data_IF_642331063206
#
_entry.id   IF_642331063206
#
_cell.length_a   1.000
_cell.length_b   1.000
_cell.length_c   1.000
_cell.angle_alpha   90.00
_cell.angle_beta   90.00
_cell.angle_gamma   90.00
#
_symmetry.space_group_name_H-M   'P 1'
#
loop_
_entity.id
_entity.type
_entity.pdbx_description
1 polymer ?
#
# COMPACT_ATOMS: atom_id res chain seq x y z
N UNK A 1 18.38 28.13 14.24
CA UNK A 1 17.37 28.69 14.75
C UNK A 1 17.32 28.23 16.53
N UNK A 2 16.73 28.82 17.38
CA UNK A 2 16.33 27.91 18.80
C UNK A 2 14.98 27.98 18.56
N UNK A 3 14.36 26.34 18.51
CA UNK A 3 12.79 26.42 18.39
C UNK A 3 12.65 25.30 19.52
N UNK A 4 11.31 25.19 19.93
CA UNK A 4 10.48 24.60 20.99
C UNK A 4 10.24 23.09 20.39
N UNK A 5 11.06 21.87 21.04
CA UNK A 5 10.42 20.52 20.50
C UNK A 5 9.17 20.28 19.61
N UNK A 6 8.01 21.23 20.12
CA UNK A 6 6.77 21.14 19.11
C UNK A 6 7.03 21.92 17.72
N UNK A 7 7.83 22.90 17.73
CA UNK A 7 8.07 23.48 16.51
C UNK A 7 8.71 22.88 15.59
N UNK A 8 9.92 22.14 16.05
CA UNK A 8 10.53 21.29 15.53
C UNK A 8 9.70 20.15 14.83
N UNK A 9 8.82 19.70 15.66
CA UNK A 9 7.77 18.76 14.82
C UNK A 9 7.10 19.28 13.61
N UNK A 10 7.01 20.33 13.89
CA UNK A 10 6.25 21.10 12.37
C UNK A 10 7.14 21.45 11.33
N UNK A 11 8.17 21.96 11.68
CA UNK A 11 9.13 22.12 11.14
C UNK A 11 9.51 21.05 10.14
N UNK A 12 9.92 20.04 10.97
CA UNK A 12 9.97 18.62 9.66
C UNK A 12 9.71 17.93 9.16
N UNK A 13 7.91 18.31 9.58
CA UNK A 13 6.99 17.65 8.24
C UNK A 13 6.60 18.36 7.33
N UNK A 14 7.00 20.22 7.45
CA UNK A 14 7.33 21.01 6.23
C UNK A 14 8.29 20.07 5.54
N UNK A 15 9.40 19.71 6.11
CA UNK A 15 11.05 19.70 5.35
C UNK A 15 10.46 18.45 4.47
N UNK A 16 9.73 17.19 4.79
CA UNK A 16 9.12 16.10 4.37
C UNK A 16 7.89 15.99 3.31
N UNK A 17 7.23 17.44 3.31
CA UNK A 17 6.60 18.00 2.48
C UNK A 17 4.94 17.60 2.83
N UNK A 18 4.71 17.33 4.25
CA UNK A 18 3.08 17.30 4.62
C UNK A 18 2.38 17.91 4.80
N UNK A 19 1.73 17.76 3.72
CA UNK A 19 0.22 19.15 3.46
C UNK A 19 -0.64 18.70 4.85
N UNK A 20 -0.60 17.70 5.13
CA UNK A 20 -2.07 16.90 5.53
C UNK A 20 -1.63 15.87 7.05
N UNK A 21 -2.43 16.24 8.20
CA UNK A 21 -2.29 14.73 9.24
C UNK A 21 -3.41 14.92 9.60
N UNK A 22 -3.39 13.67 10.11
CA UNK A 22 -4.76 13.01 11.47
C UNK A 22 -4.73 12.70 12.44
N UNK A 23 -5.23 13.29 13.15
CA UNK A 23 -5.59 12.83 14.29
C UNK A 23 -6.31 13.34 15.62
N UNK A 24 -6.42 12.79 16.93
CA UNK A 24 -7.31 13.33 17.89
C UNK A 24 -6.14 13.86 18.55
N UNK A 25 -6.50 15.20 19.48
CA UNK A 25 -5.74 15.78 20.70
C UNK A 25 -5.97 15.39 22.32
N UNK A 26 -4.63 15.11 22.76
CA UNK A 26 -4.42 14.73 24.21
C UNK A 26 -3.54 14.97 25.38
N UNK A 27 -3.99 15.09 26.30
CA UNK A 27 -2.51 15.99 27.08
C UNK A 27 -1.34 16.04 27.23
N UNK A 28 -1.22 14.86 26.66
CA UNK A 28 0.74 14.81 26.07
C UNK A 28 1.11 15.20 25.49
N UNK A 29 -0.07 14.97 24.07
CA UNK A 29 0.57 15.66 22.71
C UNK A 29 -0.06 17.21 22.62
N UNK A 30 -0.29 18.32 23.56
CA UNK A 30 -0.88 19.37 23.09
C UNK A 30 -0.51 20.66 22.95
N UNK A 31 1.27 20.52 23.09
CA UNK A 31 2.07 21.32 22.48
C UNK A 31 2.41 21.22 20.96
N UNK A 32 2.34 19.85 20.68
CA UNK A 32 2.21 19.95 19.09
C UNK A 32 1.13 20.33 18.36
N UNK A 33 0.03 20.12 19.32
CA UNK A 33 -1.40 20.80 18.84
C UNK A 33 -1.41 22.06 18.54
N UNK A 34 -0.42 22.86 19.96
CA UNK A 34 -0.24 24.14 19.61
C UNK A 34 0.19 25.10 19.05
N UNK A 35 1.64 24.06 18.29
CA UNK A 35 2.11 24.72 17.28
C UNK A 35 1.09 24.35 15.72
N UNK A 36 0.88 23.03 15.95
CA UNK A 36 0.31 23.21 14.58
C UNK A 36 -0.92 23.72 14.09
N UNK A 37 -1.65 24.32 15.31
CA UNK A 37 -2.44 25.21 15.31
C UNK A 37 -1.74 26.63 14.46
N UNK A 38 -1.01 26.96 15.13
CA UNK A 38 -0.26 28.18 14.81
C UNK A 38 0.22 28.36 12.93
N UNK A 39 0.32 26.75 12.67
CA UNK A 39 0.63 26.61 11.33
C UNK A 39 -0.37 25.83 10.18
N UNK A 40 -1.87 26.48 10.67
CA UNK A 40 -2.86 25.64 9.97
C UNK A 40 -3.08 26.07 8.36
N UNK A 41 -2.50 27.29 8.39
CA UNK A 41 -1.97 27.69 7.16
C UNK A 41 -1.25 26.81 6.26
N UNK A 42 -0.10 26.03 6.36
CA UNK A 42 0.77 25.00 5.98
C UNK A 42 0.61 23.82 5.75
N UNK A 43 -0.39 23.48 7.26
CA UNK A 43 -0.55 21.79 7.47
C UNK A 43 -1.80 21.93 7.91
N UNK A 44 -2.88 21.25 6.86
CA UNK A 44 -4.37 20.73 7.46
C UNK A 44 -4.11 19.43 8.12
N UNK A 45 -4.81 20.19 9.49
CA UNK A 45 -5.17 19.28 10.42
C UNK A 45 -6.49 18.58 10.29
N UNK A 46 -6.61 17.55 10.20
CA UNK A 46 -8.08 16.76 10.29
C UNK A 46 -8.01 15.97 11.14
N UNK A 47 -9.36 16.47 12.41
CA UNK A 47 -9.62 16.13 13.77
C UNK A 47 -10.62 14.78 13.57
N UNK A 48 -10.02 13.70 13.22
CA UNK A 48 -10.76 12.14 13.64
C UNK A 48 -11.34 11.85 14.76
N UNK A 49 -12.71 11.51 14.99
CA UNK A 49 -13.72 11.06 15.84
C UNK A 49 -12.72 9.63 17.16
N UNK A 50 -12.17 9.37 16.12
CA UNK A 50 -11.52 8.18 16.72
C UNK A 50 -9.92 8.00 16.44
N UNK A 51 -8.69 7.74 16.57
CA UNK A 51 -7.43 7.82 16.50
C UNK A 51 -7.11 6.47 15.64
N UNK A 52 -7.96 5.59 15.41
CA UNK A 52 -8.02 4.28 14.40
C UNK A 52 -8.47 4.75 12.95
N UNK A 53 -9.56 5.55 13.19
CA UNK A 53 -9.96 6.24 12.28
C UNK A 53 -8.72 7.56 11.36
N UNK A 54 -7.81 8.16 12.51
CA UNK A 54 -6.71 8.44 12.12
C UNK A 54 -5.86 8.20 11.35
N UNK A 55 -5.38 7.07 11.60
CA UNK A 55 -4.95 6.03 11.06
C UNK A 55 -5.13 5.32 9.75
N UNK A 56 -6.17 5.11 9.66
CA UNK A 56 -6.78 4.08 8.15
C UNK A 56 -7.30 5.84 7.29
N UNK A 57 -7.14 7.09 7.72
CA UNK A 57 -6.80 8.57 6.97
C UNK A 57 -5.92 8.43 6.29
N UNK A 58 -4.75 8.65 7.39
CA UNK A 58 -3.06 8.31 7.24
C UNK A 58 -2.84 7.37 5.65
N UNK A 59 -3.24 6.46 6.22
CA UNK A 59 -3.28 4.95 5.17
C UNK A 59 -3.75 5.18 3.45
N UNK A 60 -5.19 5.54 4.19
CA UNK A 60 -5.61 5.67 2.34
C UNK A 60 -5.08 7.14 2.07
N UNK A 61 -4.58 8.26 2.66
CA UNK A 61 -4.29 8.95 1.69
C UNK A 61 -2.84 8.90 1.11
N UNK A 62 -1.94 8.01 1.97
CA UNK A 62 -0.87 7.46 1.68
C UNK A 62 -0.79 6.45 0.26
N UNK A 63 -1.69 5.68 0.28
CA UNK A 63 -1.96 4.70 -0.99
C UNK A 63 -2.27 5.96 -2.42
N UNK A 64 -3.53 6.38 -2.10
CA UNK A 64 -3.84 7.70 -2.97
C UNK A 64 -3.20 7.68 -3.79
N UNK A 65 -2.52 9.34 -3.03
CA UNK A 65 -1.07 10.01 -3.75
C UNK A 65 -0.32 9.48 -3.97
N UNK A 66 1.03 8.43 -3.22
CA UNK A 66 1.98 7.49 -3.40
C UNK A 66 2.39 8.44 -2.19
N UNK A 67 2.72 9.11 -1.26
CA UNK A 67 3.23 9.99 -0.71
C UNK A 67 2.85 9.48 0.87
N UNK A 68 3.85 10.36 2.43
CA UNK A 68 4.31 9.46 3.41
C UNK A 68 2.50 9.88 4.00
N UNK A 69 1.56 9.00 4.26
CA UNK A 69 0.64 9.26 5.34
C UNK A 69 1.00 9.53 6.72
N UNK A 70 0.57 10.57 7.45
CA UNK A 70 0.82 11.33 8.94
C UNK A 70 -0.53 11.12 10.02
N UNK A 71 -0.53 10.46 10.69
CA UNK A 71 -1.39 10.09 11.80
C UNK A 71 -0.37 10.72 13.60
N UNK A 72 -1.56 11.05 14.11
CA UNK A 72 -1.15 11.67 15.94
C UNK A 72 -1.70 11.49 16.59
N UNK A 73 -1.25 10.81 17.90
CA UNK A 73 -2.11 10.27 19.08
C UNK A 73 -1.64 11.01 20.43
N UNK A 74 -2.35 11.21 21.00
CA UNK A 74 -1.77 11.21 22.99
C UNK A 74 -1.22 9.76 23.31
N UNK A 75 -0.69 9.62 24.30
CA UNK A 75 0.14 8.57 25.28
C UNK A 75 -1.19 7.84 25.45
N UNK A 76 -0.94 6.54 26.03
CA UNK A 76 -1.76 4.90 26.36
C UNK A 76 -2.43 5.18 25.76
N UNK A 77 -3.94 5.41 25.52
CA UNK A 77 -4.98 4.60 25.18
C UNK A 77 -5.01 5.33 23.41
N UNK A 78 -4.93 6.54 23.54
CA UNK A 78 -4.99 7.35 22.16
C UNK A 78 -3.66 6.59 21.15
N UNK A 79 -2.57 6.24 21.67
CA UNK A 79 -1.43 5.65 21.21
C UNK A 79 -1.71 4.14 20.69
N UNK A 80 -2.20 3.33 21.17
CA UNK A 80 -3.01 1.81 21.12
C UNK A 80 -4.04 2.13 20.52
N UNK A 81 -5.01 3.21 20.00
CA UNK A 81 -5.97 2.66 19.38
C UNK A 81 -5.25 3.42 18.03
N UNK A 82 -4.44 3.28 17.50
CA UNK A 82 -3.48 3.24 16.05
C UNK A 82 -2.67 2.11 15.54
N UNK A 83 -2.64 1.29 16.95
CA UNK A 83 -2.47 -0.14 16.72
C UNK A 83 -3.07 -1.09 15.50
N UNK A 84 -4.35 -1.20 15.01
CA UNK A 84 -4.67 -1.67 14.03
C UNK A 84 -4.58 -0.96 13.09
N UNK A 85 -4.47 0.43 12.62
CA UNK A 85 -4.08 0.89 11.22
C UNK A 85 -3.07 0.86 10.80
N UNK A 86 -1.50 0.67 11.98
CA UNK A 86 -0.33 0.95 12.28
C UNK A 86 -0.13 -1.20 11.05
N UNK A 87 -0.66 -2.10 11.86
CA UNK A 87 -0.73 -3.12 11.36
C UNK A 87 -1.04 -3.71 10.24
N UNK A 88 -2.40 -3.10 9.58
CA UNK A 88 -3.18 -2.68 8.75
C UNK A 88 -2.09 -1.84 7.58
N UNK A 89 -1.42 -0.96 7.53
CA UNK A 89 -0.24 -0.33 6.89
C UNK A 89 0.77 -0.75 6.42
N UNK A 90 1.24 -1.88 7.55
CA UNK A 90 2.71 -2.93 7.90
C UNK A 90 2.46 -3.95 6.54
N UNK A 91 0.85 -4.87 6.84
CA UNK A 91 0.56 -6.26 6.06
C UNK A 91 0.49 -5.93 4.52
N UNK A 92 0.42 -4.32 4.15
CA UNK A 92 0.29 -3.95 3.11
C UNK A 92 1.01 -3.08 2.51
N UNK A 93 2.24 -2.97 2.72
CA UNK A 93 3.33 -1.86 2.87
C UNK A 93 3.03 -0.28 2.11
N UNK A 94 2.39 0.10 3.13
CA UNK A 94 2.00 1.52 3.26
C UNK A 94 2.72 2.34 4.06
N UNK A 95 3.57 3.27 3.33
CA UNK A 95 3.99 4.29 4.27
C UNK A 95 3.52 5.33 4.78
N UNK A 96 3.36 5.00 6.12
CA UNK A 96 2.93 5.73 7.17
C UNK A 96 3.95 6.15 8.08
N UNK A 97 3.70 7.46 8.95
CA UNK A 97 4.66 8.13 10.04
C UNK A 97 3.63 8.72 10.94
N UNK A 98 3.45 7.56 12.17
CA UNK A 98 2.55 7.31 13.23
C UNK A 98 3.43 7.92 14.21
N UNK A 99 3.01 9.60 14.63
CA UNK A 99 3.31 10.38 15.97
C UNK A 99 2.88 10.30 16.96
N UNK A 100 3.24 9.22 18.47
CA UNK A 100 2.64 9.64 19.36
C UNK A 100 3.46 10.18 20.31
N UNK A 101 2.73 10.53 21.56
CA UNK A 101 3.28 11.67 22.79
C UNK A 101 3.14 10.26 23.73
N UNK A 102 4.44 10.65 24.63
CA UNK A 102 4.05 9.93 25.86
C UNK A 102 4.26 10.95 27.23
N UNK A 103 4.38 10.12 28.53
CA UNK A 103 5.27 10.78 29.89
C UNK A 103 6.42 11.73 29.51
N UNK A 104 6.23 12.29 30.49
CA UNK A 104 7.60 13.03 30.66
C UNK A 104 9.30 11.71 30.91
N UNK A 105 10.15 11.51 30.69
CA UNK A 105 11.14 10.71 30.78
C UNK A 105 11.32 10.27 32.00
N UNK A 106 11.36 11.14 33.08
CA UNK A 106 11.37 11.00 34.81
C UNK A 106 10.10 9.57 34.97
N UNK A 107 8.91 9.81 34.43
CA UNK A 107 7.71 8.93 34.46
C UNK A 107 8.02 7.66 33.46
N UNK A 108 8.35 7.61 32.80
CA UNK A 108 9.09 6.08 31.68
C UNK A 108 8.99 4.81 32.92
N UNK A 109 8.13 4.24 33.18
CA UNK A 109 8.77 2.48 33.14
C UNK A 109 7.62 2.41 34.52
N UNK A 110 7.00 3.49 35.01
CA UNK A 110 6.68 3.92 36.58
C UNK A 110 5.22 3.24 36.74
N UNK A 111 4.39 2.88 35.13
CA UNK A 111 2.85 2.78 35.40
C UNK A 111 2.39 4.14 35.72
N UNK A 112 2.73 5.18 35.06
CA UNK A 112 2.39 6.52 35.01
C UNK A 112 0.96 6.68 34.51
N UNK A 113 0.30 7.44 34.52
CA UNK A 113 -0.79 7.59 34.31
C UNK A 113 -0.99 8.16 32.46
N UNK A 114 -1.73 7.18 31.86
CA UNK A 114 -1.75 7.02 30.15
C UNK A 114 0.00 6.62 29.60
N UNK A 115 0.91 5.72 30.63
CA UNK A 115 1.70 5.42 30.63
C UNK A 115 1.35 4.01 29.41
N UNK A 116 2.16 3.94 28.01
CA UNK A 116 1.88 2.58 27.53
C UNK A 116 3.51 3.02 26.83
N UNK A 117 4.14 1.03 26.75
CA UNK A 117 4.86 0.94 25.90
C UNK A 117 4.49 0.63 24.30
N UNK A 118 4.38 2.05 23.57
CA UNK A 118 3.55 1.98 22.48
C UNK A 118 4.90 1.18 21.32
N UNK A 119 6.20 1.53 21.74
CA UNK A 119 7.12 1.08 20.87
C UNK A 119 7.50 -0.40 21.06
N UNK A 120 7.21 -0.86 22.07
CA UNK A 120 6.97 -2.52 22.25
C UNK A 120 6.15 -3.32 21.90
N UNK A 121 4.43 -2.13 22.00
CA UNK A 121 3.62 -3.33 21.39
C UNK A 121 3.98 -2.83 19.71
N UNK A 122 4.28 -2.13 18.91
CA UNK A 122 3.97 -1.61 17.62
C UNK A 122 5.21 -2.64 17.01
N UNK A 123 6.18 -3.31 17.73
CA UNK A 123 7.26 -3.96 17.20
C UNK A 123 7.38 -4.55 15.87
N UNK A 124 6.72 -5.03 15.81
CA UNK A 124 5.91 -6.33 14.98
C UNK A 124 5.43 -6.03 13.90
N UNK A 125 4.55 -4.49 13.67
CA UNK A 125 4.01 -4.10 12.95
C UNK A 125 4.48 -2.98 12.28
N UNK A 126 5.80 -2.36 12.73
CA UNK A 126 6.25 -1.62 12.03
C UNK A 126 7.86 -1.86 11.66
N UNK A 127 8.11 -1.08 10.54
CA UNK A 127 9.50 -0.89 9.68
C UNK A 127 10.54 -0.79 10.90
N UNK A 128 10.34 0.25 11.53
CA UNK A 128 11.32 1.05 13.09
C UNK A 128 10.15 1.55 13.44
N UNK A 129 10.26 1.71 14.68
CA UNK A 129 10.22 2.79 15.94
C UNK A 129 11.17 3.18 16.90
N UNK A 130 10.89 4.80 16.89
CA UNK A 130 11.93 5.34 17.84
C UNK A 130 10.80 5.83 19.13
N UNK A 131 11.67 6.05 20.55
CA UNK A 131 11.33 6.64 21.62
C UNK A 131 12.42 7.97 21.62
N UNK A 132 11.82 9.10 20.95
CA UNK A 132 12.92 10.48 21.61
C UNK A 132 12.55 10.84 22.88
N UNK A 133 13.38 11.27 23.38
CA UNK A 133 13.81 11.35 25.09
C UNK A 133 14.97 13.00 25.46
N UNK A 134 15.52 13.20 24.30
CA UNK A 134 16.23 14.10 24.47
C UNK A 134 15.89 15.21 23.06
N UNK A 135 15.97 17.05 23.25
CA UNK A 135 15.24 17.32 22.29
C UNK A 135 16.12 17.55 20.84
N UNK A 136 17.40 17.61 21.68
CA UNK A 136 18.64 17.47 20.21
C UNK A 136 18.44 16.57 19.20
N UNK A 137 17.74 15.26 19.73
CA UNK A 137 17.92 13.81 18.71
C UNK A 137 15.97 13.93 18.09
N UNK A 138 15.23 15.22 17.98
CA UNK A 138 13.94 14.63 17.51
C UNK A 138 14.48 15.22 16.09
N UNK A 139 14.75 16.34 15.51
CA UNK A 139 15.00 16.49 13.98
C UNK A 139 15.71 15.08 13.41
N UNK A 140 16.96 14.75 13.72
CA UNK A 140 16.87 13.93 13.27
C UNK A 140 16.42 12.23 13.27
N UNK A 141 15.77 11.49 14.52
CA UNK A 141 14.70 10.97 14.26
C UNK A 141 13.34 11.08 13.28
N UNK A 142 12.87 11.84 13.04
CA UNK A 142 11.78 12.35 12.71
C UNK A 142 12.55 12.48 10.99
N UNK A 143 13.23 12.72 10.56
CA UNK A 143 13.95 13.20 9.00
C UNK A 143 14.26 11.08 8.63
N UNK A 144 14.66 10.18 9.68
CA UNK A 144 15.11 9.03 9.59
C UNK A 144 13.82 8.02 9.24
N UNK A 145 12.89 8.66 10.43
CA UNK A 145 11.46 7.72 10.21
C UNK A 145 10.78 7.69 9.12
N UNK A 146 10.91 9.21 8.47
CA UNK A 146 10.59 9.28 6.70
C UNK A 146 11.35 8.68 5.79
N UNK A 147 12.27 8.94 5.86
CA UNK A 147 13.10 8.08 5.08
C UNK A 147 13.27 6.55 5.40
N UNK A 148 12.95 5.59 5.99
CA UNK A 148 12.46 4.48 6.89
C UNK A 148 10.99 4.05 5.85
N UNK A 149 10.35 5.09 6.63
CA UNK A 149 8.68 4.96 5.76
C UNK A 149 9.03 4.42 4.14
N UNK A 150 10.16 4.77 3.57
CA UNK A 150 9.92 5.28 2.01
C UNK A 150 10.81 4.29 1.55
N UNK A 151 12.17 3.70 2.00
CA UNK A 151 12.64 3.44 1.42
C UNK A 151 13.01 1.75 1.28
N UNK A 152 13.33 1.17 0.06
CA UNK A 152 13.01 0.07 0.01
C UNK A 152 11.76 -0.96 -0.27
N UNK A 153 11.28 -1.66 0.49
CA UNK A 153 9.69 -2.07 0.52
C UNK A 153 9.33 -1.18 1.69
N UNK A 154 8.37 -0.38 1.41
CA UNK A 154 7.44 0.84 2.11
C UNK A 154 6.63 0.07 3.55
N UNK A 155 6.57 1.04 4.33
CA UNK A 155 6.04 0.54 5.13
C UNK A 155 5.72 1.60 7.20
N UNK A 156 5.20 1.30 7.87
CA UNK A 156 4.78 2.30 9.19
C UNK A 156 6.35 2.83 9.86
N UNK A 157 6.13 3.23 10.37
CA UNK A 157 7.33 4.05 11.61
C UNK A 157 6.73 4.62 12.27
N UNK A 158 6.32 4.37 13.90
CA UNK A 158 6.25 4.74 15.37
C UNK A 158 7.45 6.14 15.28
N UNK A 159 6.57 7.17 15.90
CA UNK A 159 7.73 8.01 16.60
C UNK A 159 7.34 8.63 17.95
N UNK A 160 7.50 7.63 19.16
CA UNK A 160 6.73 8.28 20.16
C UNK A 160 7.93 9.64 20.78
N UNK A 161 7.11 10.59 21.28
CA UNK A 161 7.88 11.62 21.82
C UNK A 161 7.39 12.12 23.02
N UNK A 162 8.53 11.90 24.33
CA UNK A 162 7.91 12.43 25.43
C UNK A 162 8.15 13.72 26.00
N UNK A 163 6.92 13.92 26.77
CA UNK A 163 6.61 15.14 26.82
C UNK A 163 7.46 16.32 27.43
N UNK A 164 8.47 16.41 27.79
CA UNK A 164 9.53 16.96 28.23
C UNK A 164 10.34 17.47 26.89
N UNK A 165 10.00 16.86 25.65
CA UNK A 165 10.78 17.25 24.77
C UNK A 165 10.18 17.98 23.68
N UNK A 166 8.53 17.55 23.73
CA UNK A 166 8.13 19.13 23.36
C UNK A 166 8.23 20.47 23.58
N UNK A 167 8.48 20.61 25.28
CA UNK A 167 8.52 21.70 25.92
C UNK A 167 9.98 22.22 25.69
N UNK A 168 10.70 21.54 25.52
CA UNK A 168 12.48 21.76 25.25
C UNK A 168 12.85 22.70 24.51
N UNK A 169 14.00 23.25 24.15
CA UNK A 169 14.17 24.18 22.97
C UNK A 169 15.38 23.55 22.79
N UNK A 170 15.76 23.49 21.71
CA UNK A 170 17.05 22.77 20.41
C UNK A 170 17.14 23.56 19.58
N UNK A 171 18.77 24.01 19.23
CA UNK A 171 19.06 24.51 18.21
C UNK A 171 18.35 23.69 16.69
N UNK A 172 17.10 24.13 15.64
CA UNK A 172 17.16 23.57 14.59
C UNK A 172 17.47 24.26 12.75
N UNK A 173 17.90 23.80 12.38
CA UNK A 173 18.15 23.46 10.78
C UNK A 173 17.49 23.18 9.93
N UNK A 174 16.74 23.75 9.10
CA UNK A 174 15.77 23.11 8.06
C UNK A 174 16.98 22.75 6.59
N UNK A 175 16.41 21.30 7.02
CA UNK A 175 17.27 20.18 5.60
C UNK A 175 16.23 19.89 4.42
N UNK A 176 16.87 19.58 3.20
CA UNK A 176 16.25 19.14 2.14
C UNK A 176 16.19 17.41 2.80
N UNK A 177 14.91 16.96 2.00
CA UNK A 177 14.94 15.39 2.29
C UNK A 177 15.80 14.75 1.62
N UNK A 178 16.05 13.36 2.40
CA UNK A 178 17.12 13.05 1.31
C UNK A 178 16.67 11.86 0.52
N UNK A 179 16.67 12.05 -0.93
CA UNK A 179 16.14 11.29 -1.90
C UNK A 179 16.24 9.72 -1.48
N UNK A 180 15.34 9.34 -2.32
CA UNK A 180 14.65 7.48 -1.90
C UNK A 180 15.44 7.42 -3.11
N UNK A 181 17.15 6.73 -2.97
CA UNK A 181 17.20 5.88 -3.71
C UNK A 181 16.56 4.75 -3.88
N UNK A 182 16.52 4.87 -5.70
CA UNK A 182 15.64 3.41 -5.79
C UNK A 182 16.59 2.26 -5.75
N UNK A 183 16.52 0.95 -5.23
CA UNK A 183 17.63 0.59 -5.12
C UNK A 183 17.75 -0.53 -6.67
N UNK A 184 19.10 -0.44 -7.70
CA UNK A 184 19.48 -0.16 -8.50
C UNK A 184 20.77 -1.03 -8.43
N UNK A 185 21.48 -1.15 -7.51
CA UNK A 185 23.02 -2.24 -7.06
C UNK A 185 22.40 -3.56 -6.95
N UNK A 186 21.39 -4.01 -6.07
CA UNK A 186 20.76 -5.08 -6.50
C UNK A 186 20.54 -5.87 -7.84
N UNK A 187 20.03 -5.85 -8.69
CA UNK A 187 20.01 -5.98 -10.14
C UNK A 187 21.44 -6.24 -11.18
N UNK A 188 21.31 -7.19 -10.78
CA UNK A 188 22.77 -7.92 -11.27
C UNK A 188 22.18 -8.82 -12.66
N UNK A 189 23.55 -8.21 -13.61
CA UNK A 189 23.23 -8.80 -14.88
C UNK A 189 22.95 -10.09 -15.03
N UNK A 190 23.91 -10.77 -14.79
CA UNK A 190 23.91 -12.25 -14.61
C UNK A 190 22.31 -12.87 -14.47
N UNK A 191 21.19 -12.22 -13.78
CA UNK A 191 19.77 -12.41 -13.42
C UNK A 191 18.77 -12.37 -14.22
N UNK A 192 19.41 -10.48 -14.65
CA UNK A 192 18.63 -10.00 -15.84
C UNK A 192 18.97 -10.63 -17.37
N UNK A 193 20.18 -11.66 -17.31
CA UNK A 193 20.42 -12.65 -18.49
C UNK A 193 19.40 -13.36 -18.56
N UNK A 194 19.70 -14.07 -17.10
CA UNK A 194 18.64 -15.64 -17.19
C UNK A 194 17.18 -15.31 -17.10
N UNK A 195 16.72 -13.63 -17.08
CA UNK A 195 15.32 -13.56 -16.99
C UNK A 195 14.67 -13.42 -18.64
N UNK A 196 16.23 -12.92 -19.35
CA UNK A 196 15.94 -12.77 -20.73
C UNK A 196 15.98 -14.35 -21.33
N UNK A 197 16.83 -15.21 -21.17
CA UNK A 197 16.80 -16.19 -21.56
C UNK A 197 15.15 -16.97 -21.19
N UNK A 198 14.60 -16.86 -19.94
CA UNK A 198 13.84 -17.80 -19.77
C UNK A 198 12.40 -16.97 -20.51
N UNK A 199 11.91 -15.72 -20.53
CA UNK A 199 11.13 -15.35 -21.11
C UNK A 199 11.10 -15.22 -22.73
N UNK A 200 12.31 -15.31 -23.34
CA UNK A 200 12.78 -15.68 -24.63
C UNK A 200 12.52 -17.20 -25.05
N UNK A 201 12.78 -18.71 -24.12
CA UNK A 201 12.06 -19.61 -24.65
C UNK A 201 10.76 -19.75 -24.13
N UNK A 202 9.76 -19.25 -23.47
CA UNK A 202 8.22 -19.52 -23.26
C UNK A 202 7.35 -19.49 -24.38
N UNK A 203 6.65 -20.70 -24.24
CA UNK A 203 5.57 -20.87 -25.17
C UNK A 203 4.08 -20.23 -24.68
N UNK A 204 4.22 -20.32 -23.33
CA UNK A 204 2.13 -19.88 -22.83
C UNK A 204 3.51 -19.00 -21.49
N UNK A 205 4.05 -18.29 -22.03
CA UNK A 205 4.19 -17.17 -20.47
C UNK A 205 2.94 -16.37 -20.48
N UNK A 206 2.87 -16.39 -19.00
CA UNK A 206 1.71 -15.24 -18.11
C UNK A 206 2.83 -14.70 -16.91
N UNK A 207 1.52 -13.30 -17.04
CA UNK A 207 2.69 -12.14 -15.62
C UNK A 207 1.59 -12.42 -14.76
N UNK A 208 1.72 -12.47 -13.52
CA UNK A 208 1.00 -12.05 -12.40
C UNK A 208 1.59 -10.33 -11.62
N UNK A 209 1.05 -9.73 -11.68
CA UNK A 209 1.36 -8.15 -11.54
C UNK A 209 0.60 -7.94 -9.71
N UNK A 210 1.25 -7.68 -8.94
CA UNK A 210 1.12 -7.32 -7.52
C UNK A 210 1.01 -6.00 -7.23
N UNK A 211 1.21 -5.83 -5.98
CA UNK A 211 1.09 -4.13 -5.39
C UNK A 211 2.58 -3.82 -5.45
N UNK A 212 3.44 -4.33 -5.56
CA UNK A 212 4.74 -3.60 -5.65
C UNK A 212 4.81 -2.66 -6.95
N UNK A 213 4.34 -3.17 -8.26
CA UNK A 213 4.00 -2.52 -9.50
C UNK A 213 3.42 -0.96 -9.49
N UNK A 214 2.02 -0.96 -8.33
CA UNK A 214 1.71 0.15 -8.08
C UNK A 214 2.28 1.33 -7.20
N UNK A 215 3.10 0.44 -6.33
CA UNK A 215 4.20 1.24 -5.61
C UNK A 215 5.07 2.36 -6.50
N UNK A 216 5.56 1.42 -6.93
CA UNK A 216 6.69 1.54 -8.01
C UNK A 216 6.80 2.35 -9.13
N UNK A 217 5.23 2.69 -9.40
CA UNK A 217 4.90 3.05 -10.53
C UNK A 217 4.65 2.91 -11.77
N UNK A 218 5.52 1.74 -11.86
CA UNK A 218 5.23 0.48 -13.00
C UNK A 218 4.76 0.18 -14.05
N UNK A 219 3.29 0.94 -14.47
CA UNK A 219 2.11 0.33 -14.75
C UNK A 219 2.62 0.33 -16.24
N UNK A 220 3.22 1.41 -16.90
CA UNK A 220 3.68 1.65 -18.53
C UNK A 220 4.60 0.66 -18.56
N UNK A 221 5.97 0.15 -17.49
CA UNK A 221 6.97 -0.22 -18.22
C UNK A 221 6.18 -1.96 -17.95
N UNK A 222 5.02 -2.83 -17.56
CA UNK A 222 4.26 -3.19 -16.91
C UNK A 222 3.59 -3.87 -18.31
N UNK A 223 2.61 -2.88 -18.79
CA UNK A 223 2.03 -3.04 -20.08
C UNK A 223 3.02 -3.21 -20.86
N UNK A 224 3.97 -2.51 -21.39
CA UNK A 224 5.21 -2.66 -22.38
C UNK A 224 5.47 -4.43 -22.55
N UNK A 225 5.89 -4.91 -21.06
CA UNK A 225 6.21 -5.96 -21.31
C UNK A 225 5.54 -7.31 -21.70
N UNK A 226 4.38 -6.63 -21.21
CA UNK A 226 3.01 -7.62 -21.73
C UNK A 226 2.84 -7.59 -23.44
N UNK A 227 2.55 -6.34 -23.89
CA UNK A 227 2.42 -6.20 -25.04
C UNK A 227 3.43 -6.93 -26.04
N UNK A 228 4.96 -6.19 -25.45
CA UNK A 228 6.10 -6.51 -26.34
C UNK A 228 6.35 -8.29 -26.31
N UNK A 229 5.80 -9.32 -25.36
CA UNK A 229 5.97 -10.35 -25.27
C UNK A 229 4.61 -11.27 -25.70
N UNK A 230 3.74 -10.24 -25.87
CA UNK A 230 2.15 -11.32 -26.39
C UNK A 230 1.59 -12.04 -24.65
N UNK A 231 1.91 -11.72 -23.94
CA UNK A 231 1.57 -12.68 -22.61
C UNK A 231 0.24 -11.98 -21.80
N UNK A 232 -0.81 -12.86 -21.52
CA UNK A 232 -1.66 -12.84 -20.60
C UNK A 232 -1.39 -12.24 -19.24
N UNK A 233 -2.48 -11.51 -18.84
CA UNK A 233 -1.51 -10.74 -17.53
C UNK A 233 -3.38 -11.12 -16.41
N UNK A 234 -2.69 -11.13 -14.91
CA UNK A 234 -3.31 -11.32 -14.14
C UNK A 234 -2.84 -10.32 -12.92
N UNK A 235 -3.90 -10.00 -12.21
CA UNK A 235 -3.38 -9.26 -11.08
C UNK A 235 -3.85 -9.77 -9.80
N UNK A 236 -3.03 -9.44 -8.50
CA UNK A 236 -3.66 -9.47 -7.13
C UNK A 236 -4.52 -8.87 -6.62
N UNK A 237 -5.20 -8.58 -5.75
CA UNK A 237 -6.13 -7.64 -5.06
C UNK A 237 -5.42 -6.43 -4.97
N UNK A 238 -4.05 -6.36 -4.41
CA UNK A 238 -3.52 -5.44 -3.93
C UNK A 238 -2.22 -4.59 -5.75
N UNK A 239 -2.69 -5.54 -6.69
CA UNK A 239 -2.14 -5.44 -7.89
C UNK A 239 -3.08 -4.32 -8.44
N UNK A 240 -4.87 -4.31 -8.52
CA UNK A 240 -5.62 -3.34 -9.38
C UNK A 240 -5.26 -2.14 -9.81
N UNK A 241 -5.50 -2.09 -10.77
CA UNK A 241 -4.94 -0.86 -11.49
C UNK A 241 -3.38 -0.47 -12.11
N UNK A 242 -2.68 -1.66 -11.50
CA UNK A 242 -1.61 -1.36 -12.09
C UNK A 242 -1.16 -2.06 -13.53
N UNK A 243 -2.17 -3.35 -13.89
CA UNK A 243 -2.35 -3.57 -15.49
C UNK A 243 -3.70 -2.76 -15.65
N UNK A 244 -4.20 -2.28 -16.91
CA UNK A 244 -5.42 -1.42 -17.35
C UNK A 244 -6.27 -2.67 -17.43
N UNK A 245 -7.69 -2.46 -16.71
CA UNK A 245 -8.95 -3.54 -16.66
C UNK A 245 -9.53 -3.74 -17.49
N UNK A 246 -9.23 -2.95 -18.96
CA UNK A 246 -10.14 -2.64 -20.05
C UNK A 246 -8.83 -4.26 -21.25
N UNK A 247 -7.46 -3.94 -21.01
CA UNK A 247 -6.77 -4.41 -21.86
C UNK A 247 -7.00 -6.07 -22.47
N UNK A 248 -7.35 -5.85 -23.44
CA UNK A 248 -7.40 -7.36 -24.25
C UNK A 248 -6.37 -8.29 -23.57
N UNK A 249 -4.99 -8.44 -23.14
CA UNK A 249 -4.24 -9.13 -22.54
C UNK A 249 -4.29 -9.53 -21.27
N UNK A 250 -5.31 -8.40 -20.37
CA UNK A 250 -6.50 -8.84 -18.98
C UNK A 250 -6.64 -9.94 -18.88
N UNK A 251 -6.89 -10.72 -17.50
CA UNK A 251 -7.73 -11.91 -17.79
C UNK A 251 -8.84 -11.88 -15.97
N UNK A 252 -8.20 -10.72 -15.52
CA UNK A 252 -8.81 -10.71 -13.82
C UNK A 252 -7.77 -10.76 -12.96
N UNK A 253 -8.03 -11.10 -11.54
CA UNK A 253 -7.67 -11.61 -10.57
C UNK A 253 -7.21 -13.12 -10.43
N UNK A 254 -6.18 -13.20 -9.40
CA UNK A 254 -5.75 -14.58 -9.68
C UNK A 254 -6.29 -15.26 -8.05
N UNK A 255 -6.66 -16.19 -8.06
CA UNK A 255 -6.26 -16.70 -6.60
C UNK A 255 -7.94 -17.26 -6.31
N UNK A 256 -8.21 -17.29 -4.66
CA UNK A 256 -9.29 -18.02 -4.79
C UNK A 256 -10.54 -17.04 -4.88
N UNK A 257 -10.65 -15.81 -4.99
CA UNK A 257 -11.72 -14.77 -5.81
C UNK A 257 -11.64 -14.76 -7.22
N UNK A 258 -10.52 -15.51 -7.89
CA UNK A 258 -9.69 -14.65 -8.81
C UNK A 258 -10.71 -15.22 -10.30
N UNK A 259 -10.49 -15.09 -11.30
CA UNK A 259 -11.85 -15.77 -12.73
C UNK A 259 -11.05 -17.07 -12.90
N UNK A 260 -11.79 -17.34 -14.21
CA UNK A 260 -11.04 -18.95 -14.26
C UNK A 260 -10.18 -18.59 -15.74
N UNK A 261 -10.03 -17.87 -16.30
CA UNK A 261 -9.42 -17.53 -17.33
C UNK A 261 -7.61 -17.42 -16.26
N UNK A 262 -7.91 -16.58 -15.28
CA UNK A 262 -6.36 -16.78 -14.15
C UNK A 262 -5.86 -17.95 -13.96
N UNK A 263 -7.02 -18.14 -13.60
CA UNK A 263 -6.06 -19.61 -12.63
C UNK A 263 -5.75 -20.30 -13.36
N UNK A 264 -6.90 -20.84 -14.66
CA UNK A 264 -6.18 -21.60 -15.56
C UNK A 264 -4.77 -21.23 -16.13
N UNK A 265 -4.49 -20.13 -16.45
CA UNK A 265 -3.35 -19.10 -17.25
C UNK A 265 -2.19 -20.18 -16.43
N UNK A 266 -1.85 -20.10 -14.85
CA UNK A 266 -1.48 -19.83 -13.93
C UNK A 266 -1.19 -21.37 -13.93
N UNK A 267 -1.99 -22.53 -14.11
CA UNK A 267 -2.38 -23.73 -14.12
C UNK A 267 -1.24 -24.60 -15.33
N UNK A 268 -1.47 -24.01 -16.20
CA UNK A 268 -1.50 -24.13 -17.69
C UNK A 268 -0.44 -23.76 -18.43
N UNK A 269 0.22 -22.24 -17.78
CA UNK A 269 1.46 -21.71 -18.23
C UNK A 269 2.80 -22.61 -18.01
N UNK A 270 3.71 -21.97 -18.97
CA UNK A 270 5.54 -22.59 -19.07
C UNK A 270 6.28 -21.79 -18.34
N UNK A 271 5.85 -20.48 -18.59
CA UNK A 271 6.04 -19.02 -17.56
C UNK A 271 5.21 -18.03 -16.63
N UNK A 272 5.61 -18.08 -15.37
CA UNK A 272 5.17 -17.56 -15.12
C UNK A 272 6.33 -16.61 -13.95
N UNK A 273 5.64 -15.03 -14.86
CA UNK A 273 6.35 -13.75 -14.49
C UNK A 273 5.93 -12.97 -12.87
N UNK A 274 6.44 -12.77 -12.20
CA UNK A 274 6.01 -11.99 -10.88
C UNK A 274 6.49 -11.51 -10.59
N UNK A 275 5.44 -9.89 -10.86
CA UNK A 275 6.09 -9.03 -10.40
C UNK A 275 5.52 -8.05 -9.75
N UNK A 276 6.09 -7.91 -8.53
CA UNK A 276 5.96 -7.10 -7.23
C UNK A 276 4.67 -7.90 -6.71
N UNK A 277 4.34 -9.42 -6.28
CA UNK A 277 3.58 -10.21 -5.57
C UNK A 277 4.04 -10.86 -4.87
N UNK A 278 3.62 -11.17 -3.26
CA UNK A 278 4.07 -11.81 -2.63
C UNK A 278 3.03 -13.26 -2.88
N UNK A 279 3.75 -14.60 -3.08
CA UNK A 279 2.89 -15.90 -2.82
C UNK A 279 1.82 -15.67 -1.48
N UNK A 280 1.04 -15.29 -1.30
CA UNK A 280 -0.02 -15.81 -0.68
C UNK A 280 -0.64 -16.80 -0.49
N UNK A 281 -2.10 -17.25 0.32
CA UNK A 281 -2.50 -18.32 0.69
C UNK A 281 -3.55 -17.95 -0.18
N UNK A 282 -4.12 -16.41 -0.12
CA UNK A 282 -5.44 -16.37 -1.13
C UNK A 282 -5.26 -16.51 -2.24
N UNK A 283 -4.18 -16.44 -2.46
CA UNK A 283 -3.12 -16.76 -4.45
C UNK A 283 -2.93 -17.98 -4.32
N UNK A 284 -2.24 -18.60 -3.87
CA UNK A 284 -1.17 -20.03 -4.21
C UNK A 284 -2.62 -21.12 -3.85
N UNK A 285 -3.32 -20.76 -2.86
CA UNK A 285 -4.14 -22.03 -2.16
C UNK A 285 -3.31 -22.80 -1.23
N UNK A 286 -3.09 -24.34 -2.07
CA UNK A 286 -1.88 -25.15 -1.47
C UNK A 286 -0.47 -24.55 -2.15
N UNK A 287 0.20 -23.97 -1.85
CA UNK A 287 1.82 -23.82 -2.53
C UNK A 287 2.40 -25.10 -3.16
N UNK A 288 1.97 -26.26 -2.67
CA UNK A 288 2.55 -27.23 -2.85
C UNK A 288 2.13 -27.67 -4.38
N UNK A 289 1.30 -27.02 -4.79
CA UNK A 289 -0.06 -27.36 -5.85
C UNK A 289 -0.01 -25.95 -6.85
N UNK A 290 0.50 -24.85 -6.56
CA UNK A 290 0.70 -23.81 -7.17
C UNK A 290 1.42 -24.11 -8.69
N UNK A 291 1.35 -23.54 -9.86
CA UNK A 291 2.13 -23.63 -10.59
C UNK A 291 3.17 -24.50 -11.59
N UNK A 292 2.61 -25.77 -11.13
CA UNK A 292 3.99 -27.06 -10.81
C UNK A 292 4.59 -27.38 -12.34
N UNK A 293 3.30 -26.36 -13.40
CA UNK A 293 3.92 -27.07 -14.88
C UNK A 293 4.85 -25.81 -15.54
N UNK A 294 5.11 -24.77 -14.91
CA UNK A 294 5.61 -23.38 -15.01
C UNK A 294 6.70 -23.29 -14.23
N UNK A 295 8.29 -22.81 -15.07
CA UNK A 295 8.98 -22.15 -14.07
C UNK A 295 8.44 -20.46 -13.75
N UNK A 296 9.52 -20.28 -12.55
CA UNK A 296 8.82 -19.27 -11.81
C UNK A 296 9.82 -17.76 -11.74
N UNK A 297 9.68 -16.78 -12.86
CA UNK A 297 10.54 -15.51 -12.54
C UNK A 297 9.98 -14.65 -11.57
N UNK A 298 10.56 -14.31 -10.65
CA UNK A 298 10.10 -13.38 -9.25
C UNK A 298 11.12 -12.18 -9.66
N UNK A 299 10.23 -10.79 -9.67
CA UNK A 299 10.59 -9.24 -9.42
C UNK A 299 10.05 -9.09 -8.54
N UNK A 300 10.98 -8.37 -7.02
CA UNK A 300 10.43 -7.77 -6.17
C UNK A 300 12.20 -7.20 -5.46
N UNK A 301 11.05 -6.52 -4.59
CA UNK A 301 12.25 -5.11 -4.17
C UNK A 301 13.11 -5.93 -2.60
N UNK A 302 11.96 -6.90 -2.03
CA UNK A 302 12.31 -7.86 -0.75
C UNK A 302 12.81 -8.85 -1.19
N UNK A 303 14.81 -8.94 -0.73
CA UNK A 303 14.68 -10.22 -0.82
C UNK A 303 14.30 -11.09 0.09
N UNK A 304 13.75 -10.87 1.34
CA UNK A 304 12.97 -11.70 2.01
C UNK A 304 11.70 -12.63 1.80
N UNK A 305 11.21 -12.17 0.56
CA UNK A 305 10.15 -12.36 -0.32
C UNK A 305 10.30 -13.75 -1.30
N UNK A 306 11.73 -14.01 -1.67
CA UNK A 306 12.23 -14.95 -2.59
C UNK A 306 12.27 -16.04 -2.33
N UNK A 307 11.71 -17.01 -2.32
CA UNK A 307 11.60 -18.78 -1.73
C UNK A 307 10.73 -18.89 -0.60
N UNK A 308 10.10 -17.47 -0.40
CA UNK A 308 9.51 -17.40 0.85
C UNK A 308 7.90 -18.64 1.02
N UNK A 309 7.02 -19.02 0.35
CA UNK A 309 6.03 -19.31 -0.13
C UNK A 309 6.13 -20.41 -1.09
N UNK A 310 6.57 -19.86 -2.23
CA UNK A 310 6.56 -20.79 -3.17
C UNK A 310 8.24 -20.63 -3.60
N UNK A 311 8.94 -22.11 -3.70
CA UNK A 311 10.51 -21.53 -4.70
C UNK A 311 10.13 -21.32 -6.00
N UNK A 312 11.28 -20.41 -6.52
CA UNK A 312 11.25 -19.82 -7.91
C UNK A 312 12.35 -20.16 -8.29
N UNK A 313 12.53 -20.38 -10.11
CA UNK A 313 13.65 -21.04 -10.75
C UNK A 313 14.43 -19.62 -10.89
N UNK A 314 13.94 -18.24 -10.71
CA UNK A 314 15.27 -17.15 -11.00
C UNK A 314 14.35 -16.03 -10.24
N UNK A 315 15.29 -14.91 -9.91
CA UNK A 315 14.91 -13.49 -9.30
C UNK A 315 15.40 -12.28 -9.42
N UNK A 316 14.71 -11.11 -9.46
CA UNK A 316 15.65 -9.89 -9.84
C UNK A 316 15.41 -9.25 -8.58
N UNK A 317 16.40 -8.86 -8.03
CA UNK A 317 15.69 -8.50 -6.42
C UNK A 317 16.12 -6.69 -6.99
N UNK A 318 15.20 -5.94 -7.02
CA UNK A 318 15.00 -3.98 -7.10
C UNK A 318 13.67 -3.85 -7.21
N UNK A 319 13.54 -2.38 -7.41
CA UNK A 319 12.44 -1.85 -7.44
C UNK A 319 12.09 -2.10 -8.91
N UNK A 320 10.73 -2.69 -8.88
CA UNK A 320 9.98 -3.21 -10.12
C UNK A 320 10.05 -2.25 -11.53
N UNK A 321 10.16 -0.63 -11.13
CA UNK A 321 10.11 0.23 -12.34
C UNK A 321 11.48 -0.04 -13.29
N UNK A 322 12.66 0.21 -12.28
CA UNK A 322 13.90 0.07 -12.15
C UNK A 322 14.32 -1.55 -13.38
N UNK A 323 13.68 -2.47 -12.68
CA UNK A 323 14.20 -3.21 -13.32
C UNK A 323 13.79 -3.82 -14.31
N UNK A 324 12.75 -3.55 -14.83
CA UNK A 324 11.62 -3.71 -16.15
C UNK A 324 12.02 -2.57 -17.21
N UNK A 325 12.44 -1.43 -16.85
CA UNK A 325 13.33 -0.42 -17.78
C UNK A 325 14.96 -0.99 -18.79
N UNK A 326 15.37 -1.89 -17.16
CA UNK A 326 16.76 -2.54 -17.61
C UNK A 326 16.23 -3.77 -18.67
N UNK A 327 15.18 -4.94 -18.27
CA UNK A 327 14.71 -6.01 -18.59
C UNK A 327 14.04 -5.52 -20.25
N UNK A 328 13.17 -4.98 -20.51
CA UNK A 328 12.11 -4.29 -20.99
C UNK A 328 12.93 -4.44 -22.80
N UNK A 329 14.08 -3.67 -23.11
CA UNK A 329 14.36 -3.19 -24.20
C UNK A 329 15.64 -4.44 -24.51
N UNK A 330 16.02 -5.50 -23.70
CA UNK A 330 16.59 -6.73 -24.19
C UNK A 330 15.81 -7.86 -24.91
N UNK A 331 14.53 -8.08 -24.70
CA UNK A 331 13.69 -9.01 -24.77
C UNK A 331 12.94 -8.52 -26.45
N UNK A 332 13.46 -9.53 -27.42
CA UNK A 332 12.60 -9.78 -28.53
C UNK A 332 10.95 -9.54 -28.44
N UNK A 333 10.66 -8.92 -29.47
CA UNK A 333 9.16 -9.23 -29.73
C UNK A 333 8.48 -10.44 -29.91
N UNK A 334 7.62 -11.14 -29.45
CA UNK A 334 7.18 -12.38 -29.20
C UNK A 334 5.33 -12.81 -29.48
N UNK A 335 5.16 -13.36 -30.38
CA UNK A 335 3.74 -13.96 -30.63
C UNK A 335 3.32 -15.39 -29.97
N UNK A 336 2.19 -15.29 -29.57
CA UNK A 336 1.75 -16.59 -28.62
C UNK A 336 0.41 -16.74 -28.92
N UNK A 337 -0.20 -16.56 -30.24
CA UNK A 337 -1.37 -16.65 -30.75
C UNK A 337 -1.93 -17.44 -30.16
N UNK A 338 -1.61 -18.84 -29.92
CA UNK A 338 -2.25 -20.27 -30.06
C UNK A 338 -2.63 -20.10 -28.50
N UNK A 339 -1.49 -19.36 -27.78
CA UNK A 339 -2.14 -19.26 -25.99
C UNK A 339 -2.91 -18.49 -25.86
N UNK A 340 -2.98 -16.73 -26.58
CA UNK A 340 -3.77 -16.18 -26.42
C UNK A 340 -5.19 -16.82 -26.59
N UNK A 341 -5.27 -16.83 -27.45
CA UNK A 341 -6.76 -17.92 -28.60
C UNK A 341 -7.17 -18.91 -27.06
N UNK A 342 -6.41 -19.31 -26.61
CA UNK A 342 -7.00 -20.44 -25.57
C UNK A 342 -7.27 -19.39 -24.22
N UNK A 343 -6.95 -18.67 -23.94
CA UNK A 343 -6.85 -18.14 -23.01
C UNK A 343 -8.56 -16.90 -23.02
N UNK A 344 -8.58 -16.80 -24.65
CA UNK A 344 -9.70 -15.43 -25.40
C UNK A 344 -11.20 -16.69 -24.90
N UNK A 345 -10.56 -17.70 -25.40
CA UNK A 345 -11.69 -18.87 -25.02
C UNK A 345 -12.19 -19.47 -23.76
N UNK A 346 -11.54 -18.92 -22.88
CA UNK A 346 -12.00 -18.74 -21.94
C UNK A 346 -12.44 -17.87 -21.30
N UNK A 347 -11.82 -16.82 -21.40
CA UNK A 347 -12.50 -15.25 -21.41
C UNK A 347 -14.08 -15.25 -21.77
N UNK A 348 -14.45 -15.64 -22.91
CA UNK A 348 -15.65 -16.39 -23.96
C UNK A 348 -16.64 -16.74 -23.07
N UNK A 349 -16.32 -17.85 -22.36
CA UNK A 349 -16.80 -19.50 -22.12
C UNK A 349 -17.23 -19.01 -20.48
N UNK A 350 -16.34 -18.32 -19.88
CA UNK A 350 -16.79 -18.16 -18.23
C UNK A 350 -16.45 -16.64 -18.20
N UNK A 351 -17.71 -15.61 -18.88
CA UNK A 351 -17.52 -14.25 -18.44
C UNK A 351 -17.79 -14.19 -16.42
N UNK A 352 -17.73 -13.39 -15.87
CA UNK A 352 -18.29 -12.78 -14.80
C UNK A 352 -19.68 -12.29 -14.83
N UNK A 353 -20.71 -13.57 -14.58
CA UNK A 353 -21.98 -12.94 -14.59
C UNK A 353 -22.74 -12.52 -13.39
N UNK A 354 -23.59 -11.57 -13.34
CA UNK A 354 -24.86 -11.15 -12.34
C UNK A 354 -25.74 -11.07 -12.87
N UNK A 355 -26.94 -10.90 -11.68
CA UNK A 355 -28.50 -10.62 -12.37
C UNK A 355 -28.51 -9.15 -12.93
N UNK A 356 -29.04 -8.59 -14.03
CA UNK A 356 -29.60 -7.17 -14.22
C UNK A 356 -31.13 -7.00 -13.65
N UNK A 357 -32.12 -8.22 -13.03
CA UNK A 357 -33.56 -7.92 -12.93
C UNK A 357 -33.19 -7.51 -11.40
N UNK A 358 -32.32 -7.91 -10.61
CA UNK A 358 -31.98 -7.80 -9.07
C UNK A 358 -31.29 -6.36 -9.09
N UNK A 359 -31.32 -5.54 -7.60
CA UNK A 359 -30.45 -4.93 -7.24
C UNK A 359 -29.55 -5.90 -6.57
N UNK A 360 -28.33 -6.42 -7.07
CA UNK A 360 -26.84 -6.99 -6.40
C UNK A 360 -25.79 -6.19 -6.26
N UNK A 361 -24.88 -6.82 -5.12
CA UNK A 361 -23.77 -5.97 -5.62
C UNK A 361 -23.10 -6.07 -6.66
N UNK A 362 -23.05 -7.12 -6.98
CA UNK A 362 -22.29 -6.91 -8.52
C UNK A 362 -22.63 -6.04 -9.55
N UNK A 363 -24.23 -6.25 -9.49
CA UNK A 363 -25.07 -4.98 -10.75
C UNK A 363 -24.24 -3.42 -10.24
N UNK A 364 -24.44 -3.03 -8.99
CA UNK A 364 -24.06 -2.20 -8.30
C UNK A 364 -22.72 -1.34 -8.90
N UNK A 365 -21.74 -2.52 -8.80
CA UNK A 365 -20.48 -1.96 -8.97
C UNK A 365 -20.22 -1.56 -10.59
N UNK A 366 -20.95 -2.32 -11.73
CA UNK A 366 -20.80 -2.25 -12.69
C UNK A 366 -21.79 -1.28 -13.16
N UNK A 367 -22.72 -0.75 -12.25
CA UNK A 367 -23.20 0.64 -13.09
C UNK A 367 -22.50 1.87 -12.09
N UNK A 368 -21.51 1.57 -10.97
CA UNK A 368 -20.53 2.87 -11.01
C UNK A 368 -19.60 2.64 -11.91
N UNK A 369 -19.10 1.59 -12.25
CA UNK A 369 -18.06 1.66 -13.44
C UNK A 369 -18.63 1.94 -14.33
N UNK A 370 -20.17 2.03 -14.88
CA UNK A 370 -20.59 2.47 -16.24
C UNK A 370 -20.64 4.10 -15.75
N UNK A 371 -21.04 4.20 -15.08
CA UNK A 371 -21.18 6.53 -14.06
C UNK A 371 -19.68 7.06 -14.36
N UNK A 372 -18.73 5.83 -13.67
CA UNK A 372 -17.43 6.86 -13.47
C UNK A 372 -16.81 6.81 -14.69
N UNK A 373 -16.97 5.57 -15.54
CA UNK A 373 -16.42 4.90 -16.64
C UNK A 373 -14.68 4.32 -16.44
N UNK A 374 -14.19 4.39 -15.06
CA UNK A 374 -13.49 3.90 -14.24
C UNK A 374 -12.47 4.93 -13.62
N UNK A 375 -12.88 6.56 -13.63
CA UNK A 375 -12.67 7.19 -13.80
C UNK A 375 -13.28 8.17 -12.04
N UNK A 376 -12.51 7.16 -11.15
CA UNK A 376 -13.31 7.02 -9.61
C UNK A 376 -11.92 6.29 -8.58
N UNK A 377 -11.43 7.03 -7.41
CA UNK A 377 -11.03 5.93 -6.22
C UNK A 377 -12.31 5.19 -5.72
N UNK A 378 -12.01 4.13 -5.77
CA UNK A 378 -12.63 2.84 -5.09
C UNK A 378 -11.83 2.65 -3.64
N UNK A 379 -12.66 2.57 -2.95
CA UNK A 379 -11.81 2.10 -1.20
C UNK A 379 -12.88 1.64 -0.66
N UNK A 380 -12.94 -0.06 -0.72
CA UNK A 380 -13.57 -0.65 -0.22
C UNK A 380 -13.43 -1.52 1.56
N UNK A 381 -14.47 -1.74 2.13
CA UNK A 381 -14.62 -2.32 3.57
C UNK A 381 -14.08 -3.92 2.85
N UNK A 382 -14.23 -4.79 3.84
CA UNK A 382 -13.86 -5.91 3.76
C UNK A 382 -14.86 -7.07 3.82
N UNK A 383 -14.92 -7.93 3.17
CA UNK A 383 -16.08 -8.89 2.68
C UNK A 383 -16.61 -9.38 1.22
N UNK A 384 -17.78 -9.85 1.30
CA UNK A 384 -18.19 -9.80 0.14
C UNK A 384 -17.94 -8.28 -0.82
N UNK A 385 -18.85 -7.29 -0.38
CA UNK A 385 -18.23 -5.79 -1.33
C UNK A 385 -16.50 -5.28 -1.78
N UNK A 386 -15.57 -6.18 -1.28
CA UNK A 386 -14.57 -5.98 -1.25
C UNK A 386 -14.27 -6.52 -2.74
N UNK A 387 -14.62 -8.10 -2.56
CA UNK A 387 -14.41 -9.47 -3.80
C UNK A 387 -15.19 -8.64 -5.15
N UNK A 388 -16.45 -8.32 -4.93
CA UNK A 388 -17.17 -7.80 -6.07
C UNK A 388 -16.61 -6.42 -6.43
N UNK A 389 -16.37 -5.57 -5.94
CA UNK A 389 -15.27 -4.36 -6.15
C UNK A 389 -13.95 -4.72 -6.93
N UNK A 390 -13.37 -5.96 -6.48
CA UNK A 390 -12.32 -6.69 -7.37
C UNK A 390 -12.51 -7.21 -8.64
N UNK A 391 -13.88 -7.55 -8.77
CA UNK A 391 -14.07 -8.05 -10.07
C UNK A 391 -14.62 -7.47 -10.58
N UNK A 392 -15.68 -6.87 -10.66
CA UNK A 392 -16.58 -6.40 -11.55
C UNK A 392 -16.41 -4.99 -11.69
N UNK A 393 -15.92 -4.14 -10.88
CA UNK A 393 -15.10 -2.86 -11.14
C UNK A 393 -14.11 -2.80 -12.10
N UNK A 394 -13.73 -2.13 -13.62
CA UNK A 394 -12.72 -2.15 -13.75
C UNK A 394 -11.58 -0.90 -13.67
N UNK A 395 -10.64 -1.51 -12.94
CA UNK A 395 -9.68 -0.71 -12.87
C UNK A 395 -8.50 0.40 -14.15
N UNK A 396 -8.47 1.66 -14.01
CA UNK A 396 -7.82 1.79 -15.74
C UNK A 396 -6.36 2.21 -14.96
N UNK A 397 -5.89 2.59 -13.55
CA UNK A 397 -5.31 3.34 -12.97
C UNK A 397 -4.55 2.86 -11.91
N UNK A 398 -3.31 2.91 -11.70
CA UNK A 398 -2.71 2.68 -10.32
C UNK A 398 -3.16 3.83 -9.47
N UNK A 399 -3.06 3.22 -7.84
CA UNK A 399 -3.67 3.81 -6.41
C UNK A 399 -5.48 4.46 -6.81
N UNK A 400 -6.28 3.54 -7.69
CA UNK A 400 -7.30 3.82 -7.60
C UNK A 400 -8.52 2.93 -7.15
N UNK A 401 -7.58 1.83 -6.46
CA UNK A 401 -8.33 0.64 -5.83
C UNK A 401 -7.46 0.77 -4.49
N UNK A 402 -8.28 0.76 -3.11
CA UNK A 402 -7.81 1.03 -1.61
C UNK A 402 -8.88 -0.25 -1.19
N UNK A 403 -7.59 -0.72 -0.48
CA UNK A 403 -8.31 -2.32 0.77
C UNK A 403 -7.72 -2.72 1.92
N UNK A 404 -7.99 -2.99 2.43
CA UNK A 404 -7.11 -3.99 3.63
C UNK A 404 -7.13 -4.92 2.81
N UNK A 405 -6.05 -5.78 1.71
CA UNK A 405 -5.40 -6.51 1.81
C UNK A 405 -4.70 -7.77 2.31
N UNK A 406 -4.08 -7.48 3.59
CA UNK A 406 -3.23 -8.24 4.03
C UNK A 406 -3.78 -8.65 4.65
N UNK A 407 -4.58 -7.61 5.73
CA UNK A 407 -4.54 -7.63 7.17
C UNK A 407 -6.33 -8.06 7.44
N UNK A 408 -6.72 -7.68 6.00
CA UNK A 408 -8.45 -7.65 6.28
C UNK A 408 -9.11 -7.26 7.22
N UNK A 409 -8.88 -5.72 7.45
CA UNK A 409 -9.67 -4.98 8.31
C UNK A 409 -10.61 -4.14 8.52
N UNK A 410 -11.84 -4.89 8.83
CA UNK A 410 -13.19 -4.57 8.66
C UNK A 410 -13.29 -3.08 9.72
N UNK A 411 -14.04 -1.69 9.14
CA UNK A 411 -14.10 -0.14 9.41
C UNK A 411 -12.90 0.03 8.62
N UNK A 412 -12.27 -0.46 7.60
CA UNK A 412 -11.01 0.68 7.29
C UNK A 412 -11.64 1.77 6.01
N UNK A 413 -12.26 1.36 5.64
CA UNK A 413 -13.10 2.04 4.24
C UNK A 413 -13.04 3.32 4.51
N UNK A 414 -14.36 3.54 6.03
CA UNK A 414 -14.46 5.49 5.66
C UNK A 414 -13.40 6.11 5.98
N UNK A 415 -12.46 5.53 7.54
CA UNK A 415 -11.34 6.29 7.70
C UNK A 415 -10.38 6.36 6.01
N UNK A 416 -10.17 5.84 5.31
CA UNK A 416 -9.30 5.29 4.58
C UNK A 416 -9.95 6.56 3.03
N UNK A 417 -10.99 6.26 3.00
CA UNK A 417 -11.72 7.39 2.07
C UNK A 417 -11.91 8.98 2.11
N UNK A 418 -11.56 8.93 3.43
CA UNK A 418 -11.49 10.33 3.84
C UNK A 418 -10.16 10.91 3.62
N UNK A 419 -8.98 10.33 3.67
CA UNK A 419 -7.61 10.28 3.19
C UNK A 419 -7.46 10.49 1.90
N UNK A 420 -8.17 9.38 1.18
CA UNK A 420 -7.86 9.09 -0.25
C UNK A 420 -8.53 10.57 -0.39
N UNK A 421 -9.54 10.80 -0.31
CA UNK A 421 -10.54 12.06 -0.47
C UNK A 421 -9.66 13.29 -0.59
N UNK A 422 -8.93 13.78 0.60
CA UNK A 422 -8.10 14.96 1.28
C UNK A 422 -6.72 14.40 0.15
N UNK A 423 -6.43 13.80 -0.17
CA UNK A 423 -5.25 13.45 -1.02
C UNK A 423 -5.32 13.94 -2.52
N UNK A 424 -6.67 13.29 -2.97
CA UNK A 424 -6.88 13.73 -4.56
C UNK A 424 -8.42 14.54 -4.55
N UNK A 425 -8.59 15.42 -4.07
CA UNK A 425 -9.41 16.21 -3.91
C UNK A 425 -10.30 16.60 -5.24
N UNK A 426 -9.67 16.58 -6.34
CA UNK A 426 -10.24 16.16 -7.80
C UNK A 426 -11.12 15.17 -8.43
N UNK A 427 -10.59 14.10 -7.57
CA UNK A 427 -11.27 12.63 -7.84
C UNK A 427 -12.54 12.25 -7.17
N UNK A 428 -13.58 11.80 -7.92
CA UNK A 428 -14.78 11.60 -6.85
C UNK A 428 -14.19 9.67 -6.32
N UNK A 429 -14.31 9.76 -4.77
CA UNK A 429 -13.67 9.01 -4.05
C UNK A 429 -14.83 8.33 -3.56
N UNK A 430 -14.97 7.04 -3.61
CA UNK A 430 -16.45 6.05 -3.48
C UNK A 430 -16.23 4.88 -2.41
N UNK A 431 -16.30 5.08 -1.27
CA UNK A 431 -16.47 4.07 -0.31
C UNK A 431 -17.86 2.85 -0.71
N UNK A 432 -16.88 1.43 -0.61
CA UNK A 432 -17.92 0.27 -1.06
C UNK A 432 -17.90 -0.66 0.43
N UNK A 433 -18.69 -0.48 1.04
CA UNK A 433 -19.45 -0.55 2.64
C UNK A 433 -20.63 -1.69 2.28
N UNK A 434 -19.53 -2.74 3.13
CA UNK A 434 -21.18 -3.99 3.77
C UNK A 434 -21.31 -3.04 4.77
N UNK A 435 -22.73 -3.07 5.23
CA UNK A 435 -23.15 -2.77 6.70
C UNK A 435 -22.88 -3.17 7.76
N UNK A 436 -22.21 -4.00 8.12
CA UNK A 436 -21.32 -4.31 9.54
C UNK A 436 -19.95 -3.41 9.34
N UNK A 437 -19.46 -3.55 8.37
CA UNK A 437 -18.20 -3.17 8.49
C UNK A 437 -18.00 -1.37 8.54
N UNK A 438 -19.18 -0.77 7.63
CA UNK A 438 -19.52 0.77 7.97
C UNK A 438 -19.93 0.96 9.50
N UNK A 439 -20.66 0.22 10.07
CA UNK A 439 -21.03 0.34 11.49
C UNK A 439 -19.95 0.34 12.52
N UNK A 440 -18.42 -0.24 12.37
CA UNK A 440 -17.49 -0.18 12.93
C UNK A 440 -16.67 0.62 13.07
N UNK A 441 -16.88 1.94 12.24
CA UNK A 441 -15.78 3.30 11.96
C UNK A 441 -17.24 4.16 11.68
N UNK A 442 -18.07 3.91 11.92
CA UNK A 442 -19.20 5.08 11.53
C UNK A 442 -19.65 6.49 12.19
N UNK A 443 -18.51 6.28 13.72
CA UNK A 443 -18.35 7.64 13.87
C UNK A 443 -17.51 8.36 13.08
N UNK A 444 -16.90 8.31 12.23
CA UNK A 444 -15.89 9.05 11.16
C UNK A 444 -16.84 9.76 10.43
N UNK A 445 -18.26 9.54 10.70
CA UNK A 445 -19.09 10.63 9.64
C UNK A 445 -18.90 11.61 10.18
N UNK A 446 -18.88 11.69 11.36
CA UNK A 446 -18.54 13.35 12.19
C UNK A 446 -17.50 13.85 11.58
N UNK A 447 -16.48 13.20 11.19
CA UNK A 447 -14.93 13.64 10.41
C UNK A 447 -15.04 14.64 9.12
#
# INVERSE_FOLDING_TARGET
>A
MQLKGAEIVIECLKEQGVDTVFGYPGGAILDIYDALYKHSDEIRHILTSHEQGASHAADGYARATGKVGVCMATSGPGATNLVTGIATAYMDSVPVVAITANVGKSLLGRDSFQEVDIAGITMPITKHNFIVKDVEMLAPVLRRAFHIARSGRPGPVLVDITKNVTGAEAEYERKEPEPIVRVTDTIREEDVERAVEMISQAKRPFIFVGGGASISNASREVAELAHKIQAPVCDSLMGKGAFPGEDPLYTGMLGMHGTKPSNFGVVHCDLLITIGARFSERVTGDASRFAKKAKILQIDIDPAEINKNVIVDSSIIGDVKSVLQVLNPRLPEKEHKSWLDEINALKNKYPLKYSEDRLTGPYVLQELYRITKGDAVIVTEVGQNQMWAAQYYKYREPRTFLTSGGLGTMGYGLGASLGAKLGCPDKLVVNVAGDGCFRMNMNELAT
#
